data_IF_803317780179
#
_entry.id   IF_803317780179
#
_cell.length_a   1.000
_cell.length_b   1.000
_cell.length_c   1.000
_cell.angle_alpha   90.00
_cell.angle_beta   90.00
_cell.angle_gamma   90.00
#
_symmetry.space_group_name_H-M   'P 1'
#
loop_
_entity.id
_entity.type
_entity.pdbx_description
1 polymer ?
#
# COMPACT_ATOMS: atom_id res chain seq x y z
N UNK A 1 -0.20 -18.01 21.65
CA UNK A 1 -0.31 -18.07 20.07
C UNK A 1 0.10 -16.82 19.65
N UNK A 2 0.97 -17.13 18.62
CA UNK A 2 1.31 -16.12 17.71
C UNK A 2 0.46 -14.96 16.72
N UNK A 3 0.50 -13.67 16.96
CA UNK A 3 -0.16 -13.37 16.16
C UNK A 3 -0.27 -12.94 14.77
N UNK A 4 -1.20 -12.60 14.18
CA UNK A 4 -1.60 -13.09 12.50
C UNK A 4 -0.54 -11.47 12.03
N UNK A 5 0.62 -11.96 11.08
CA UNK A 5 1.70 -11.13 10.45
C UNK A 5 2.28 -11.81 9.33
N UNK A 6 2.87 -10.90 8.30
CA UNK A 6 3.45 -11.92 6.90
C UNK A 6 4.79 -12.63 8.13
N UNK A 7 5.32 -13.10 6.89
CA UNK A 7 6.25 -14.14 7.15
C UNK A 7 7.62 -13.17 7.54
N UNK A 8 7.62 -11.87 6.93
CA UNK A 8 8.54 -11.06 7.46
C UNK A 8 8.05 -10.10 9.14
N UNK A 9 6.72 -10.14 9.09
CA UNK A 9 6.48 -9.40 10.11
C UNK A 9 6.45 -10.23 11.28
N UNK A 10 6.24 -11.54 11.30
CA UNK A 10 6.80 -12.47 12.57
C UNK A 10 8.01 -13.12 12.79
N UNK A 11 9.46 -12.76 11.45
CA UNK A 11 10.47 -12.44 11.79
C UNK A 11 11.26 -11.25 12.56
N UNK A 12 10.31 -10.36 11.74
CA UNK A 12 10.81 -9.13 13.13
C UNK A 12 10.28 -9.12 14.22
N UNK A 13 9.08 -9.68 14.85
CA UNK A 13 8.70 -10.00 16.06
C UNK A 13 7.26 -8.78 15.97
N UNK A 14 6.71 -8.65 15.22
CA UNK A 14 5.41 -7.33 14.79
C UNK A 14 4.46 -8.19 15.00
N UNK A 15 4.57 -9.48 14.75
CA UNK A 15 3.47 -10.26 14.54
C UNK A 15 3.08 -10.37 16.29
N UNK A 16 4.02 -10.58 17.32
CA UNK A 16 4.07 -10.59 18.52
C UNK A 16 3.02 -9.18 18.99
N UNK A 17 3.61 -8.21 19.22
CA UNK A 17 2.79 -6.54 19.57
C UNK A 17 1.35 -6.60 18.75
N UNK A 18 0.72 -7.82 18.32
CA UNK A 18 -0.64 -8.23 17.79
C UNK A 18 -0.93 -9.45 18.22
N UNK A 19 -0.87 -9.67 19.43
CA UNK A 19 -0.86 -10.98 20.21
C UNK A 19 -2.28 -10.17 20.94
N UNK A 20 -3.67 -10.98 20.65
CA UNK A 20 -4.69 -10.38 21.23
C UNK A 20 -5.68 -10.00 20.00
N UNK A 21 -5.14 -9.51 19.15
CA UNK A 21 -5.62 -8.60 17.80
C UNK A 21 -6.74 -9.93 17.39
N UNK A 22 -7.81 -9.21 16.48
CA UNK A 22 -8.73 -10.24 15.67
C UNK A 22 -8.06 -10.27 14.21
N UNK A 23 -8.14 -11.36 13.86
CA UNK A 23 -6.96 -12.34 13.02
C UNK A 23 -7.03 -11.12 11.51
N UNK A 24 -8.58 -10.40 11.73
CA UNK A 24 -8.75 -9.49 10.35
C UNK A 24 -7.88 -8.17 10.80
N UNK A 25 -7.95 -7.47 12.16
CA UNK A 25 -7.48 -6.31 12.48
C UNK A 25 -5.74 -6.63 12.50
N UNK A 26 -5.42 -7.61 12.44
CA UNK A 26 -3.66 -7.97 12.07
C UNK A 26 -3.34 -8.31 10.65
N UNK A 27 -4.52 -8.81 9.87
CA UNK A 27 -4.33 -9.27 8.46
C UNK A 27 -4.30 -7.60 7.71
N UNK A 28 -5.08 -6.72 8.25
CA UNK A 28 -5.31 -4.95 7.59
C UNK A 28 -4.13 -4.59 8.16
N UNK A 29 -3.68 -4.74 9.28
CA UNK A 29 -2.32 -4.27 9.81
C UNK A 29 -1.08 -4.41 8.84
N UNK A 30 -1.14 -6.07 8.37
CA UNK A 30 0.07 -6.08 7.59
C UNK A 30 0.46 -5.62 6.49
N UNK A 31 -1.11 -5.97 5.79
CA UNK A 31 -1.46 -5.75 4.46
C UNK A 31 -0.78 -3.88 4.30
N UNK A 32 -1.34 -2.62 4.79
CA UNK A 32 -0.81 -1.74 5.68
C UNK A 32 0.23 -1.54 5.52
N UNK A 33 1.09 -2.00 6.45
CA UNK A 33 2.01 -2.14 6.25
C UNK A 33 3.00 -2.62 5.64
N UNK A 34 2.97 -3.42 5.02
CA UNK A 34 3.39 -4.07 3.56
C UNK A 34 3.09 -3.02 2.15
N UNK A 35 1.98 -2.64 1.96
CA UNK A 35 1.37 -1.40 1.21
C UNK A 35 2.47 -0.09 1.71
N UNK A 36 2.69 0.36 2.90
CA UNK A 36 3.44 1.24 3.06
C UNK A 36 5.02 0.83 3.04
N UNK A 37 5.43 -0.29 3.08
CA UNK A 37 6.40 -0.44 2.51
C UNK A 37 6.53 -0.66 0.80
N UNK A 38 6.08 -0.80 0.56
CA UNK A 38 6.27 -0.87 -1.13
C UNK A 38 5.98 0.00 -2.05
N UNK A 39 4.97 0.77 -1.39
CA UNK A 39 4.91 2.37 -2.00
C UNK A 39 5.63 3.40 -1.55
N UNK A 40 6.24 2.89 -0.33
CA UNK A 40 7.58 3.86 -0.22
C UNK A 40 8.84 3.51 -1.11
N UNK A 41 8.83 2.20 -1.68
CA UNK A 41 9.81 1.56 -2.78
C UNK A 41 9.62 2.61 -4.32
N UNK A 42 10.65 3.41 -4.02
CA UNK A 42 10.75 4.54 -5.64
C UNK A 42 10.87 3.37 -6.83
N UNK A 43 10.42 3.63 -7.98
CA UNK A 43 10.95 2.43 -9.07
C UNK A 43 12.47 2.63 -9.09
N UNK A 44 12.88 1.62 -9.60
CA UNK A 44 14.44 2.07 -9.36
C UNK A 44 15.48 1.57 -8.52
N UNK A 45 14.55 2.06 -7.02
CA UNK A 45 15.68 1.63 -5.94
C UNK A 45 15.58 -0.11 -5.82
N UNK A 46 15.58 -0.57 -6.87
CA UNK A 46 15.30 -2.16 -6.63
C UNK A 46 16.34 -2.64 -8.05
N UNK A 47 17.61 -2.94 -7.78
CA UNK A 47 18.16 -3.07 -8.63
C UNK A 47 18.09 -4.33 -9.70
N UNK A 48 17.41 -5.35 -9.22
CA UNK A 48 16.42 -6.55 -9.40
C UNK A 48 15.69 -6.24 -10.45
N UNK A 49 14.92 -5.77 -10.07
CA UNK A 49 13.73 -5.53 -10.75
C UNK A 49 13.47 -3.89 -11.34
N UNK A 50 13.96 -3.69 -12.80
CA UNK A 50 13.56 -2.24 -13.15
C UNK A 50 12.30 -1.97 -12.77
N UNK A 51 11.45 -2.80 -13.14
CA UNK A 51 9.76 -3.03 -12.81
C UNK A 51 8.85 -2.70 -11.58
N UNK A 52 10.14 -2.85 -10.19
CA UNK A 52 9.60 -3.11 -9.10
C UNK A 52 9.45 -1.41 -8.37
N UNK A 53 8.52 -0.84 -8.09
CA UNK A 53 8.53 0.29 -7.23
C UNK A 53 7.19 1.33 -7.76
N UNK A 54 6.91 2.29 -7.26
CA UNK A 54 5.74 3.16 -8.23
C UNK A 54 7.40 4.20 -8.71
N UNK A 55 6.67 4.19 -10.12
CA UNK A 55 7.77 5.39 -11.39
C UNK A 55 7.63 6.50 -10.01
N UNK A 56 8.43 7.91 -10.35
CA UNK A 56 8.31 9.17 -9.55
C UNK A 56 7.46 10.08 -9.78
N UNK A 57 6.22 9.65 -9.03
CA UNK A 57 5.01 10.53 -8.59
C UNK A 57 5.13 12.20 -8.90
N UNK A 58 6.43 12.07 -8.82
CA UNK A 58 6.89 13.92 -9.01
C UNK A 58 7.36 14.09 -10.22
N UNK A 59 7.37 13.10 -10.68
CA UNK A 59 7.34 13.36 -12.63
C UNK A 59 6.63 14.89 -12.91
N UNK A 60 7.22 15.80 -12.89
CA UNK A 60 6.28 17.41 -12.95
C UNK A 60 6.10 17.75 -14.69
N UNK A 61 6.87 16.45 -15.49
CA UNK A 61 6.57 16.71 -16.91
C UNK A 61 5.30 16.90 -17.28
N UNK A 62 4.48 15.90 -16.16
CA UNK A 62 2.85 15.81 -16.32
C UNK A 62 1.99 16.55 -15.97
N UNK A 63 0.81 16.31 -16.27
CA UNK A 63 -0.19 17.34 -15.97
C UNK A 63 -0.74 16.95 -14.28
N UNK A 64 -1.14 16.87 -13.72
CA UNK A 64 -1.08 16.41 -11.78
C UNK A 64 -2.31 15.73 -11.75
N UNK A 65 -3.19 15.09 -12.74
CA UNK A 65 -3.84 15.06 -12.99
C UNK A 65 -3.89 13.62 -13.66
N UNK A 66 -2.66 13.44 -14.98
CA UNK A 66 -1.93 12.69 -15.39
C UNK A 66 -0.96 11.56 -14.54
N UNK A 67 -0.19 12.77 -13.67
CA UNK A 67 0.72 11.74 -12.06
C UNK A 67 -0.03 10.76 -11.20
N UNK A 68 -1.72 11.87 -11.03
CA UNK A 68 -2.81 10.76 -10.07
C UNK A 68 -3.16 9.81 -10.82
N UNK A 69 -3.43 9.46 -12.01
CA UNK A 69 -4.18 8.78 -12.60
C UNK A 69 -2.46 7.36 -13.27
N UNK A 70 -2.04 7.99 -13.37
CA UNK A 70 -0.26 6.76 -13.30
C UNK A 70 -0.21 6.34 -12.37
N UNK A 71 -0.02 7.36 -10.71
CA UNK A 71 0.12 6.73 -9.94
C UNK A 71 -1.21 5.63 -9.27
N UNK A 72 -2.36 5.78 -9.76
CA UNK A 72 -3.24 4.68 -9.42
C UNK A 72 -3.26 3.63 -9.99
N UNK A 73 -3.12 3.74 -11.81
CA UNK A 73 -3.09 2.45 -11.82
C UNK A 73 -1.34 1.72 -11.83
N UNK A 74 -0.24 2.42 -11.81
CA UNK A 74 0.78 1.68 -10.81
C UNK A 74 0.40 1.15 -9.57
N UNK A 75 -0.24 1.27 -8.62
CA UNK A 75 -0.28 0.79 -7.32
C UNK A 75 -1.19 -0.21 -7.48
N UNK A 76 -2.37 -0.37 -7.93
CA UNK A 76 -3.51 -0.99 -8.88
C UNK A 76 -2.75 -2.43 -8.82
N UNK A 77 -1.76 -2.28 -10.00
CA UNK A 77 -0.83 -3.30 -10.43
C UNK A 77 -0.11 -3.60 -9.76
N UNK A 78 0.70 -3.02 -9.30
CA UNK A 78 1.55 -3.34 -7.98
C UNK A 78 0.89 -4.15 -6.82
N UNK A 79 -0.20 -3.92 -6.26
CA UNK A 79 -0.88 -4.58 -5.08
C UNK A 79 -1.79 -5.86 -6.09
N UNK A 80 -2.18 -5.90 -7.11
CA UNK A 80 -2.87 -7.79 -7.84
C UNK A 80 -1.58 -8.05 -8.39
N UNK A 81 -0.20 -7.41 -8.51
CA UNK A 81 0.76 -8.30 -8.49
C UNK A 81 1.50 -9.37 -7.29
N UNK A 82 1.33 -8.22 -6.81
CA UNK A 82 2.60 -8.93 -4.92
C UNK A 82 1.60 -9.25 -4.19
N UNK A 83 0.46 -8.50 -3.83
CA UNK A 83 -0.69 -9.20 -3.11
C UNK A 83 -1.70 -9.88 -3.38
N UNK A 84 -1.88 -10.79 -3.81
CA UNK A 84 -2.93 -11.98 -4.17
C UNK A 84 -3.96 -12.09 -3.36
N UNK A 85 -4.29 -11.93 -2.15
CA UNK A 85 -5.23 -11.68 -1.15
C UNK A 85 -5.83 -10.64 -1.33
N UNK A 86 -5.60 -9.44 -1.95
CA UNK A 86 -6.55 -8.17 -2.30
C UNK A 86 -7.24 -8.68 -3.42
N UNK A 87 -8.39 -8.85 -3.85
CA UNK A 87 -9.28 -8.76 -4.98
C UNK A 87 -9.90 -7.48 -4.93
N UNK A 88 -10.37 -7.13 -6.17
CA UNK A 88 -11.19 -6.22 -6.68
C UNK A 88 -10.60 -4.60 -6.02
N UNK A 89 -9.10 -4.67 -6.09
CA UNK A 89 -8.87 -3.30 -5.74
C UNK A 89 -8.99 -2.49 -6.58
N UNK A 90 -9.19 -0.91 -5.78
CA UNK A 90 -9.98 0.35 -6.18
C UNK A 90 -9.15 1.17 -5.58
N UNK A 91 -8.01 2.14 -6.57
CA UNK A 91 -7.40 3.27 -5.67
C UNK A 91 -7.95 4.69 -6.45
N UNK A 92 -8.79 5.12 -5.59
CA UNK A 92 -9.03 6.66 -5.85
C UNK A 92 -8.43 7.41 -4.88
N UNK A 93 -7.55 8.50 -5.71
CA UNK A 93 -7.20 9.91 -5.60
C UNK A 93 -7.51 10.41 -4.59
N UNK A 94 -7.83 10.93 -3.86
CA UNK A 94 -8.20 12.02 -2.97
C UNK A 94 -7.32 13.49 -3.05
N UNK A 95 -8.26 14.85 -3.11
CA UNK A 95 -8.49 15.71 -3.88
C UNK A 95 -7.53 16.29 -2.37
N UNK A 96 -6.28 16.88 -2.90
CA UNK A 96 -5.06 17.88 -1.90
C UNK A 96 -6.02 18.94 -1.29
N UNK A 97 -6.06 19.17 0.09
CA UNK A 97 -6.79 20.11 0.83
C UNK A 97 -5.89 20.87 1.26
N UNK A 98 -4.70 20.78 1.00
CA UNK A 98 -3.48 21.73 1.71
C UNK A 98 -2.40 22.11 1.28
N UNK A 99 -1.65 20.30 1.17
CA UNK A 99 0.02 20.68 1.15
C UNK A 99 0.18 20.43 -0.92
N UNK A 100 0.95 20.66 -1.06
CA UNK A 100 0.99 20.66 -2.86
C UNK A 100 2.05 19.59 -2.85
N UNK A 101 2.87 19.00 -2.11
CA UNK A 101 3.46 18.02 -1.90
C UNK A 101 3.02 16.24 -1.28
N UNK A 102 1.67 16.57 -0.92
CA UNK A 102 1.32 15.58 0.08
C UNK A 102 0.14 14.56 -1.06
N UNK A 103 0.09 13.46 -1.74
CA UNK A 103 -0.54 12.26 -2.55
C UNK A 103 -1.03 11.65 -1.29
N UNK A 104 -2.34 11.67 -1.36
CA UNK A 104 -3.50 11.05 -0.44
C UNK A 104 -4.41 10.14 -1.59
N UNK A 105 -3.81 8.78 -1.33
CA UNK A 105 -4.57 7.77 -2.44
C UNK A 105 -5.95 6.80 -1.43
N UNK A 106 -7.09 6.61 -1.72
CA UNK A 106 -7.83 5.78 -0.84
C UNK A 106 -7.74 4.43 -1.92
N UNK A 107 -7.39 2.87 -1.45
CA UNK A 107 -7.12 1.96 -1.84
C UNK A 107 -8.49 1.17 -1.10
N UNK A 108 -9.61 0.94 -1.83
CA UNK A 108 -10.60 -0.29 -1.43
C UNK A 108 -10.31 -1.67 -2.35
N UNK A 109 -10.44 -2.70 -1.74
CA UNK A 109 -10.49 -3.63 -1.74
C UNK A 109 -11.35 -4.84 -1.27
N UNK A 110 -10.98 -6.69 -1.68
CA UNK A 110 -11.67 -7.14 -0.98
C UNK A 110 -10.37 -8.71 -0.34
N UNK A 111 -9.75 -8.16 0.74
CA UNK A 111 -8.94 -8.35 1.42
C UNK A 111 -9.60 -10.30 2.16
N UNK A 112 -8.80 -11.79 1.23
CA UNK A 112 -9.38 -12.94 1.46
C UNK A 112 -8.38 -13.05 2.50
N UNK A 113 -8.60 -13.96 4.00
CA UNK A 113 -7.28 -14.10 4.21
C UNK A 113 -8.01 -15.97 5.02
N UNK A 114 -7.24 -16.77 5.00
CA UNK A 114 -8.13 -17.89 5.27
C UNK A 114 -9.31 -18.15 4.97
N UNK A 115 -9.70 -18.32 3.64
CA UNK A 115 -11.52 -18.02 3.50
C UNK A 115 -12.40 -16.95 4.03
N UNK A 116 -11.84 -16.22 4.68
CA UNK A 116 -12.29 -15.03 5.14
C UNK A 116 -12.72 -13.71 4.05
N UNK A 117 -13.49 -13.17 3.52
CA UNK A 117 -13.46 -12.54 1.88
C UNK A 117 -13.88 -10.94 2.85
N UNK A 118 -13.00 -10.01 2.96
CA UNK A 118 -13.29 -8.87 3.69
C UNK A 118 -13.14 -7.89 2.69
N UNK A 119 -14.15 -6.57 2.67
CA UNK A 119 -14.26 -5.72 2.17
C UNK A 119 -13.24 -4.44 3.28
N UNK A 120 -11.97 -3.84 2.70
CA UNK A 120 -11.00 -3.46 3.46
C UNK A 120 -10.89 -1.82 2.39
N UNK A 121 -11.00 -0.54 3.57
CA UNK A 121 -10.36 0.78 3.09
C UNK A 121 -9.27 1.19 3.43
N UNK A 122 -8.23 1.15 2.79
CA UNK A 122 -6.79 1.97 3.27
C UNK A 122 -6.76 3.03 2.76
N UNK A 123 -6.26 4.02 3.64
CA UNK A 123 -5.99 5.79 3.69
C UNK A 123 -4.55 5.47 3.09
N UNK A 124 -3.64 5.37 2.29
CA UNK A 124 -2.12 6.06 1.93
C UNK A 124 -2.20 7.24 1.50
N UNK A 125 -1.39 7.41 2.63
CA UNK A 125 -0.60 9.25 2.41
C UNK A 125 0.87 9.52 1.85
N UNK A 126 1.24 9.71 0.81
CA UNK A 126 2.50 10.13 0.25
C UNK A 126 2.64 11.25 0.92
N UNK A 127 3.87 11.35 1.36
CA UNK A 127 4.77 12.91 1.64
C UNK A 127 5.85 13.17 0.86
N UNK A 128 6.03 14.20 0.48
CA UNK A 128 7.36 15.16 -0.44
C UNK A 128 8.53 14.49 0.30
N UNK A 129 8.51 13.62 0.84
CA UNK A 129 10.34 13.15 1.27
C UNK A 129 9.96 11.04 0.31
N UNK A 130 9.25 10.71 -0.07
CA UNK A 130 8.90 9.85 -0.70
C UNK A 130 8.42 8.49 0.18
N UNK A 131 7.72 9.04 1.61
CA UNK A 131 7.48 8.04 2.40
C UNK A 131 6.42 7.89 2.28
N UNK A 132 5.20 6.99 2.47
CA UNK A 132 4.03 6.08 2.24
C UNK A 132 3.50 5.65 3.45
N UNK A 133 2.60 6.29 4.50
CA UNK A 133 2.15 5.95 5.79
C UNK A 133 0.41 5.06 5.03
N UNK A 134 0.23 4.32 5.12
CA UNK A 134 -0.54 4.06 5.55
C UNK A 134 -1.55 3.45 6.12
N UNK A 135 -2.59 3.92 6.66
CA UNK A 135 -3.60 3.92 7.64
C UNK A 135 -5.03 3.15 7.67
#
# INVERSE_FOLDING_TARGET
MTGYGSLFERLNGDADKRVGWSREVSAMASVAAHLGKMLSTRAGSVQTLSDYGLPDLNDMRLSLHDSLSQARSAIEGFIEAYEPRLSDVRVVSLPRDNDQLRLAFSIEGLLEVEGFKRQVSFSACLDGSGQVKVS
#
